data_IF_670170528252
#
_entry.id   IF_670170528252
#
_cell.length_a   1.000
_cell.length_b   1.000
_cell.length_c   1.000
_cell.angle_alpha   90.00
_cell.angle_beta   90.00
_cell.angle_gamma   90.00
#
_symmetry.space_group_name_H-M   'P 1'
#
loop_
_entity.id
_entity.type
_entity.pdbx_description
1 polymer ?
#
# COMPACT_ATOMS: atom_id res chain seq x y z
N UNK A 1 -13.10 2.85 18.35
CA UNK A 1 -12.69 1.97 17.32
C UNK A 1 -10.88 1.49 17.43
N UNK A 2 -10.32 1.74 18.07
CA UNK A 2 -9.00 1.11 18.55
C UNK A 2 -8.12 1.37 17.58
N UNK A 3 -8.19 2.71 17.07
CA UNK A 3 -7.14 3.03 15.69
C UNK A 3 -7.76 3.08 14.47
N UNK A 4 -8.36 1.97 14.06
CA UNK A 4 -8.93 1.53 12.89
C UNK A 4 -9.66 3.07 12.41
N UNK A 5 -9.37 2.91 10.82
CA UNK A 5 -10.04 4.24 10.03
C UNK A 5 -11.52 3.69 9.86
N UNK A 6 -12.42 3.71 10.67
CA UNK A 6 -13.95 2.80 10.21
C UNK A 6 -14.77 3.72 9.40
N UNK A 7 -14.47 4.71 8.59
CA UNK A 7 -14.85 5.63 7.94
C UNK A 7 -14.55 5.57 6.64
N UNK A 8 -13.56 5.08 6.19
CA UNK A 8 -12.24 4.90 4.68
C UNK A 8 -12.41 3.27 5.11
N UNK A 9 -12.79 2.57 4.35
CA UNK A 9 -12.61 1.27 4.07
C UNK A 9 -11.32 1.38 2.94
N UNK A 10 -10.60 0.32 2.78
CA UNK A 10 -9.60 0.07 1.94
C UNK A 10 -9.69 -1.08 1.26
N UNK A 11 -9.80 -1.45 0.19
CA UNK A 11 -9.66 -2.67 -1.07
C UNK A 11 -8.14 -3.84 -0.88
N UNK A 12 -8.18 -5.28 -0.87
CA UNK A 12 -7.28 -6.13 -1.35
C UNK A 12 -7.75 -6.95 -2.54
N UNK A 13 -7.26 -6.85 -3.48
CA UNK A 13 -8.08 -7.81 -4.47
C UNK A 13 -6.77 -8.93 -4.44
N UNK A 14 -7.02 -11.08 -4.50
CA UNK A 14 -6.33 -11.81 -4.45
C UNK A 14 -7.43 -13.13 -5.08
N UNK A 15 -6.97 -14.05 -5.64
CA UNK A 15 -7.49 -15.27 -5.65
C UNK A 15 -6.91 -16.10 -4.44
N UNK A 16 -7.01 -15.72 -3.59
CA UNK A 16 -7.16 -16.52 -2.74
C UNK A 16 -7.23 -16.43 -0.95
N UNK A 17 -7.97 -17.14 -0.55
CA UNK A 17 -8.56 -17.23 0.81
C UNK A 17 -8.16 -17.04 2.00
N UNK A 18 -8.20 -16.00 2.70
CA UNK A 18 -7.24 -14.87 3.61
C UNK A 18 -7.53 -14.99 4.60
N UNK A 19 -7.40 -15.65 5.81
CA UNK A 19 -7.54 -15.74 7.19
C UNK A 19 -6.65 -14.57 8.09
N UNK A 20 -5.06 -14.04 7.22
CA UNK A 20 -4.30 -13.24 7.69
C UNK A 20 -3.50 -12.68 6.00
N UNK A 21 -3.29 -11.19 6.78
CA UNK A 21 -2.39 -10.80 5.49
C UNK A 21 -1.01 -11.31 5.83
N UNK A 22 -0.02 -11.55 4.66
CA UNK A 22 1.25 -11.54 4.59
C UNK A 22 1.83 -10.05 4.58
N UNK A 23 2.76 -9.77 4.92
CA UNK A 23 3.73 -8.76 4.60
C UNK A 23 4.89 -8.57 4.89
N UNK A 24 5.11 -9.87 4.57
CA UNK A 24 6.28 -10.37 3.84
C UNK A 24 6.17 -11.05 2.77
N UNK A 25 6.98 -9.90 1.37
CA UNK A 25 5.99 -10.18 -0.08
C UNK A 25 6.67 -11.51 -0.52
N UNK A 26 5.73 -12.48 -0.79
CA UNK A 26 6.36 -13.30 -1.90
C UNK A 26 5.42 -13.64 -3.07
N UNK A 27 5.31 -12.39 -3.39
CA UNK A 27 4.74 -12.31 -4.87
C UNK A 27 5.81 -11.40 -5.60
N UNK A 28 5.78 -11.72 -6.79
CA UNK A 28 7.35 -11.51 -7.74
C UNK A 28 7.30 -9.72 -8.06
N UNK A 29 6.33 -9.71 -7.74
CA UNK A 29 6.35 -7.96 -7.62
C UNK A 29 6.26 -6.96 -6.35
N UNK A 30 5.71 -7.64 -5.07
CA UNK A 30 5.67 -7.41 -4.04
C UNK A 30 7.08 -6.67 -3.06
N UNK A 31 7.48 -5.92 -3.09
CA UNK A 31 8.16 -5.36 -1.62
C UNK A 31 7.81 -6.02 -0.40
N UNK A 32 7.96 -4.96 0.58
CA UNK A 32 7.30 -4.81 1.75
C UNK A 32 6.05 -4.59 1.97
N UNK A 33 5.55 -5.46 2.71
CA UNK A 33 3.88 -4.85 3.24
C UNK A 33 2.83 -5.34 2.24
N UNK A 34 1.56 -5.61 2.69
CA UNK A 34 0.35 -5.62 2.01
C UNK A 34 -0.48 -4.81 1.97
N UNK A 35 -1.02 -4.67 0.63
CA UNK A 35 -1.16 -3.70 -0.09
C UNK A 35 -2.66 -3.17 -0.57
N UNK A 36 -3.10 -2.17 -0.41
CA UNK A 36 -4.41 -1.73 -0.33
C UNK A 36 -4.69 -0.62 -1.28
N UNK A 37 -6.24 -0.32 -1.74
CA UNK A 37 -6.56 0.89 -2.86
C UNK A 37 -7.75 1.49 -2.11
N UNK A 38 -7.87 2.48 -2.05
CA UNK A 38 -9.48 3.32 -2.12
C UNK A 38 -10.46 3.01 -3.16
N UNK A 39 -10.14 2.20 -4.19
CA UNK A 39 -10.87 2.43 -5.68
C UNK A 39 -10.63 0.49 -5.71
N UNK A 40 -12.36 0.08 -5.01
CA UNK A 40 -12.22 -1.50 -5.42
C UNK A 40 -12.18 -1.94 -7.05
N UNK A 41 -12.54 -1.40 -7.90
CA UNK A 41 -12.12 -1.70 -9.25
C UNK A 41 -11.06 -1.41 -9.72
N UNK A 42 -9.55 -1.42 -9.05
CA UNK A 42 -8.08 -1.32 -9.04
C UNK A 42 -7.88 -2.68 -8.35
N UNK A 43 -8.36 -2.44 -6.98
CA UNK A 43 -8.39 -3.96 -6.52
C UNK A 43 -8.80 -5.09 -7.03
N UNK A 44 -10.05 -5.26 -7.71
CA UNK A 44 -10.60 -6.24 -8.31
C UNK A 44 -9.95 -6.79 -9.57
N UNK A 45 -8.74 -5.48 -9.97
CA UNK A 45 -7.80 -6.47 -11.01
C UNK A 45 -6.84 -7.06 -10.56
N UNK A 46 -6.79 -7.23 -9.29
CA UNK A 46 -5.59 -8.02 -8.85
C UNK A 46 -6.05 -9.41 -8.47
N UNK A 47 -7.89 -9.49 -8.79
CA UNK A 47 -8.37 -10.89 -8.31
C UNK A 47 -8.65 -11.86 -9.47
N UNK A 48 -7.94 -12.84 -8.82
CA UNK A 48 -8.42 -14.41 -10.01
C UNK A 48 -10.00 -14.12 -10.71
N UNK A 49 -10.11 -14.49 -12.21
CA UNK A 49 -11.26 -14.29 -13.07
C UNK A 49 -12.45 -15.05 -12.83
N UNK A 50 -11.69 -16.72 -12.02
CA UNK A 50 -12.28 -17.44 -11.76
C UNK A 50 -12.75 -17.36 -10.04
N UNK A 51 -11.69 -17.23 -8.95
CA UNK A 51 -12.07 -17.46 -7.32
C UNK A 51 -11.58 -16.22 -7.43
N UNK A 52 -11.80 -14.96 -7.84
CA UNK A 52 -11.41 -13.53 -7.09
C UNK A 52 -12.40 -13.09 -6.06
N UNK A 53 -11.07 -13.26 -4.86
CA UNK A 53 -11.91 -12.53 -3.75
C UNK A 53 -11.43 -10.98 -3.37
N UNK A 54 -12.56 -9.80 -2.91
CA UNK A 54 -12.40 -8.82 -2.65
C UNK A 54 -12.24 -8.33 -1.23
N UNK A 55 -11.36 -8.01 -0.70
CA UNK A 55 -11.48 -8.46 0.92
C UNK A 55 -11.25 -6.79 1.44
N UNK A 56 -12.27 -5.97 2.11
CA UNK A 56 -12.89 -4.85 2.16
C UNK A 56 -12.43 -5.09 3.46
N UNK A 57 -11.61 -3.75 4.22
CA UNK A 57 -10.42 -3.70 5.47
C UNK A 57 -10.45 -2.30 5.99
N UNK A 58 -10.22 -2.65 6.98
CA UNK A 58 -9.69 -1.13 8.18
C UNK A 58 -8.64 -0.96 8.21
N UNK A 59 -7.76 -0.01 8.29
CA UNK A 59 -6.24 0.09 8.56
C UNK A 59 -6.08 1.20 9.57
N UNK A 60 -5.37 0.76 10.57
CA UNK A 60 -4.89 1.07 11.52
C UNK A 60 -3.40 2.01 11.03
N UNK A 61 -3.28 3.02 10.53
CA UNK A 61 -2.11 3.64 9.89
C UNK A 61 -1.02 4.19 10.60
N UNK A 62 -1.31 4.13 11.94
CA UNK A 62 -0.07 4.94 12.64
C UNK A 62 0.91 5.81 12.46
N UNK A 63 1.93 5.52 11.71
CA UNK A 63 3.10 6.44 11.35
C UNK A 63 3.13 6.33 9.77
N UNK A 64 2.78 7.25 9.09
CA UNK A 64 2.21 7.14 7.76
C UNK A 64 3.24 8.06 7.02
N UNK A 65 3.97 7.70 5.96
CA UNK A 65 4.66 8.42 4.63
C UNK A 65 3.62 8.39 3.68
N UNK A 66 3.59 9.55 2.88
CA UNK A 66 2.54 10.02 1.76
C UNK A 66 3.74 10.38 0.86
N UNK A 67 3.52 10.14 -0.17
CA UNK A 67 4.12 9.87 -1.44
C UNK A 67 2.93 10.98 -2.68
N UNK A 68 3.15 11.84 -3.05
CA UNK A 68 2.25 12.23 -4.46
C UNK A 68 2.70 11.93 -5.61
N UNK A 69 2.26 10.95 -6.15
CA UNK A 69 2.05 10.37 -7.52
C UNK A 69 1.82 11.32 -8.45
N UNK A 70 0.76 12.28 -8.32
CA UNK A 70 0.66 12.57 -9.15
C UNK A 70 -0.12 12.17 -10.59
N UNK A 71 -0.68 11.29 -10.54
CA UNK A 71 -0.71 9.67 -11.73
C UNK A 71 -0.02 9.62 -12.38
N UNK A 72 1.36 9.09 -11.17
CA UNK A 72 2.48 8.57 -12.49
C UNK A 72 1.96 6.91 -12.29
N UNK A 73 2.65 5.66 -12.65
CA UNK A 73 2.59 4.52 -12.88
C UNK A 73 3.33 3.95 -11.64
N UNK A 74 2.24 2.78 -10.87
CA UNK A 74 2.78 2.22 -9.73
C UNK A 74 4.47 1.78 -9.98
N UNK A 75 4.90 0.89 -11.33
CA UNK A 75 6.05 0.62 -11.57
C UNK A 75 7.39 1.89 -11.49
N UNK A 76 6.67 2.87 -11.80
CA UNK A 76 7.40 4.14 -12.65
C UNK A 76 7.65 5.74 -12.18
N UNK A 77 7.65 5.69 -10.49
CA UNK A 77 7.57 7.20 -9.65
C UNK A 77 8.61 8.16 -10.22
N UNK A 78 8.31 9.21 -10.70
CA UNK A 78 9.41 10.31 -11.28
C UNK A 78 10.42 11.02 -10.52
N UNK A 79 11.78 10.54 -10.33
CA UNK A 79 12.66 11.69 -9.17
C UNK A 79 12.63 12.74 -8.55
N UNK A 80 11.09 13.45 -9.18
CA UNK A 80 10.65 14.58 -8.06
C UNK A 80 9.57 14.34 -7.02
N UNK A 81 9.14 13.59 -6.84
CA UNK A 81 8.00 13.16 -6.19
C UNK A 81 8.49 13.53 -4.48
N UNK A 82 7.46 13.80 -3.75
CA UNK A 82 7.67 14.73 -2.73
C UNK A 82 6.99 13.31 -1.65
N UNK A 83 7.76 13.39 -0.54
CA UNK A 83 7.31 13.11 0.66
C UNK A 83 6.78 13.65 1.77
N UNK A 84 6.18 13.46 2.39
CA UNK A 84 5.36 14.11 3.60
C UNK A 84 5.50 13.28 4.57
N UNK A 85 5.96 13.45 5.81
CA UNK A 85 5.15 12.68 7.16
C UNK A 85 5.29 13.00 8.49
N UNK A 86 4.80 12.97 9.03
CA UNK A 86 4.22 13.66 10.45
C UNK A 86 5.04 13.22 11.62
N UNK A 87 5.50 12.01 11.40
CA UNK A 87 6.87 11.46 11.95
C UNK A 87 8.39 12.14 12.00
N UNK A 88 8.40 12.52 10.48
CA UNK A 88 9.44 13.35 10.54
C UNK A 88 9.34 14.78 9.47
N UNK A 89 8.98 15.74 10.41
CA UNK A 89 8.64 17.23 9.93
C UNK A 89 9.39 17.70 8.99
N UNK A 90 11.21 16.91 9.00
CA UNK A 90 12.27 17.76 8.37
C UNK A 90 12.08 17.26 7.08
N UNK A 91 11.48 17.95 5.93
CA UNK A 91 11.15 17.73 4.79
C UNK A 91 12.77 17.16 3.94
N UNK A 92 13.96 17.85 4.45
CA UNK A 92 15.50 17.73 4.16
C UNK A 92 16.04 16.21 4.77
N UNK A 93 15.67 15.86 5.90
CA UNK A 93 15.99 14.73 6.21
C UNK A 93 15.26 13.97 5.62
N UNK A 94 13.84 13.70 5.26
CA UNK A 94 13.31 12.27 4.49
C UNK A 94 13.89 12.66 3.04
N UNK A 95 14.03 13.55 2.30
CA UNK A 95 14.42 13.70 1.05
C UNK A 95 16.48 13.46 0.73
N UNK A 96 17.18 13.97 1.95
CA UNK A 96 18.46 13.24 2.01
C UNK A 96 18.20 11.13 1.97
N UNK A 97 17.42 10.80 2.78
CA UNK A 97 17.67 9.61 3.04
C UNK A 97 16.96 9.23 1.41
N UNK A 98 16.21 9.79 0.87
CA UNK A 98 15.40 9.47 -0.59
C UNK A 98 16.32 9.90 -1.58
N UNK A 99 17.04 11.30 -1.13
CA UNK A 99 18.48 10.87 -2.53
C UNK A 99 19.65 10.02 -2.13
N UNK A 100 19.84 9.18 -1.12
CA UNK A 100 20.66 7.96 -0.71
C UNK A 100 20.35 6.89 -1.73
N UNK A 101 18.56 6.48 -1.60
CA UNK A 101 18.33 4.82 -1.96
C UNK A 101 18.17 5.60 -3.63
N UNK A 102 18.27 6.62 -3.77
CA UNK A 102 18.09 7.18 -5.58
C UNK A 102 19.59 6.91 -6.27
N UNK A 103 20.76 7.31 -5.11
CA UNK A 103 22.25 7.22 -5.52
C UNK A 103 22.63 5.66 -5.07
N UNK A 104 22.21 5.04 -4.57
CA UNK A 104 22.53 3.72 -4.25
C UNK A 104 22.16 2.51 -5.59
N UNK A 105 20.31 2.70 -6.04
CA UNK A 105 20.16 1.75 -6.51
C UNK A 105 20.00 2.28 -8.08
N UNK A 106 20.23 3.71 -8.31
CA UNK A 106 19.45 4.34 -9.62
C UNK A 106 21.13 4.90 -10.78
N UNK A 107 22.03 4.02 -10.87
CA UNK A 107 22.93 4.48 -11.71
C UNK A 107 22.25 4.40 -13.44
N UNK A 108 21.49 3.20 -13.31
CA UNK A 108 20.45 2.79 -14.72
C UNK A 108 19.20 3.43 -14.92
N UNK A 109 18.11 3.87 -14.02
CA UNK A 109 16.78 4.03 -14.05
C UNK A 109 16.31 5.75 -13.50
N UNK A 110 15.55 6.08 -14.10
CA UNK A 110 15.22 7.43 -13.57
C UNK A 110 13.92 7.41 -13.11
N UNK A 111 13.57 6.65 -12.51
CA UNK A 111 12.29 6.03 -11.50
C UNK A 111 12.34 5.06 -10.71
N UNK A 112 11.94 5.23 -9.33
CA UNK A 112 11.74 4.81 -8.53
C UNK A 112 10.31 3.57 -8.42
N UNK A 113 9.82 2.41 -7.82
CA UNK A 113 8.72 1.81 -7.89
C UNK A 113 8.23 1.90 -6.44
N UNK A 114 6.83 1.63 -6.20
CA UNK A 114 6.17 1.65 -5.31
C UNK A 114 6.85 0.99 -4.13
N UNK A 115 7.14 -0.82 -4.59
CA UNK A 115 7.82 -1.83 -4.04
C UNK A 115 9.32 -1.19 -3.38
N UNK A 116 10.07 -0.65 -4.28
CA UNK A 116 11.07 -0.05 -3.49
C UNK A 116 11.10 1.00 -2.36
N UNK A 117 9.59 1.97 -2.56
CA UNK A 117 9.89 2.98 -1.74
C UNK A 117 8.66 2.84 -0.31
N UNK A 118 7.99 1.47 -0.54
CA UNK A 118 7.72 0.42 0.68
C UNK A 118 8.98 -0.39 1.27
N UNK A 119 9.79 -0.88 0.80
CA UNK A 119 10.75 -1.22 0.98
C UNK A 119 11.76 -0.43 2.11
N UNK A 120 11.98 0.86 1.53
CA UNK A 120 12.47 1.99 2.24
C UNK A 120 11.65 2.60 3.39
N UNK A 121 10.26 2.67 2.98
CA UNK A 121 9.51 2.96 4.65
C UNK A 121 9.65 1.88 5.36
N UNK A 122 9.33 0.79 5.30
CA UNK A 122 9.57 0.23 5.98
C UNK A 122 10.64 -0.54 6.88
N UNK A 123 11.92 -0.04 6.41
CA UNK A 123 12.98 -0.10 6.68
C UNK A 123 13.79 1.41 7.72
N UNK A 124 12.99 2.15 7.75
CA UNK A 124 12.87 3.38 8.03
C UNK A 124 11.91 3.38 10.14
N UNK A 125 11.55 2.36 9.99
CA UNK A 125 10.21 2.34 11.00
C UNK A 125 9.32 2.86 10.64
N UNK A 126 8.51 3.48 9.39
CA UNK A 126 6.94 3.39 9.38
C UNK A 126 6.20 2.50 9.44
N UNK A 127 5.00 2.86 10.10
CA UNK A 127 4.10 1.68 10.01
C UNK A 127 3.09 1.40 8.42
N UNK A 128 3.39 2.23 7.70
CA UNK A 128 2.97 2.76 6.43
C UNK A 128 2.92 3.36 5.23
N UNK A 129 3.07 3.47 4.27
CA UNK A 129 3.32 4.22 2.73
C UNK A 129 2.14 4.31 2.38
N UNK A 130 1.51 5.86 1.78
CA UNK A 130 0.34 5.89 1.13
C UNK A 130 1.22 6.99 -0.06
N UNK A 131 0.42 6.09 -1.32
CA UNK A 131 0.76 6.52 -2.49
C UNK A 131 -0.09 7.26 -2.63
N UNK A 132 -0.25 8.70 -3.16
CA UNK A 132 -1.52 9.83 -3.45
C UNK A 132 -1.69 9.43 -4.44
N UNK A 133 -2.76 9.36 -5.11
CA UNK A 133 -3.15 9.24 -7.02
C UNK A 133 -2.37 8.48 -8.18
N UNK A 134 -1.70 7.21 -7.72
CA UNK A 134 -1.66 6.94 -8.02
C UNK A 134 -2.03 5.69 -9.55
N UNK A 135 -1.52 5.90 -10.91
CA UNK A 135 -2.21 4.71 -11.64
C UNK A 135 -1.51 3.34 -11.44
N UNK A 136 -2.51 2.57 -10.93
CA UNK A 136 -1.82 1.61 -10.29
C UNK A 136 -3.37 0.30 -11.22
N UNK A 137 -2.87 -0.70 -11.55
CA UNK A 137 -3.71 -1.72 -12.90
C UNK A 137 -2.74 -3.20 -12.43
N UNK A 138 -3.99 -4.02 -12.04
CA UNK A 138 -2.98 -5.49 -11.49
C UNK A 138 -3.05 -6.51 -12.83
N UNK A 139 -2.46 -7.68 -12.88
CA UNK A 139 -3.00 -8.62 -13.80
C UNK A 139 -3.83 -8.74 -14.64
N UNK A 140 -5.17 -8.95 -14.42
CA UNK A 140 -6.35 -8.54 -15.13
C UNK A 140 -6.78 -7.41 -15.47
N UNK A 141 -5.64 -6.30 -15.76
CA UNK A 141 -5.91 -4.88 -15.90
C UNK A 141 -6.57 -5.04 -17.53
N UNK A 142 -6.52 -6.09 -18.40
CA UNK A 142 -6.60 -6.06 -19.91
C UNK A 142 -8.45 -5.99 -19.63
N UNK A 143 -8.71 -6.63 -18.52
CA UNK A 143 -10.83 -6.84 -18.73
C UNK A 143 -10.72 -5.39 -17.72
N UNK A 144 -10.10 -4.42 -17.08
CA UNK A 144 -10.52 -3.53 -16.54
C UNK A 144 -11.66 -2.27 -17.14
N UNK A 145 -12.61 -1.77 -16.13
CA UNK A 145 -12.92 -1.14 -16.84
C UNK A 145 -12.47 0.60 -16.59
N UNK A 146 -13.35 1.36 -16.83
CA UNK A 146 -12.61 3.14 -17.22
C UNK A 146 -11.97 3.44 -15.49
N UNK A 147 -13.31 2.50 -14.22
CA UNK A 147 -12.47 3.03 -13.39
C UNK A 147 -11.36 2.78 -12.60
N UNK A 148 -11.03 1.27 -13.06
CA UNK A 148 -9.97 0.81 -12.95
C UNK A 148 -8.60 1.46 -13.43
N UNK A 149 -8.54 2.36 -14.75
CA UNK A 149 -7.98 3.00 -14.68
C UNK A 149 -7.54 4.49 -14.29
N UNK A 150 -8.25 4.85 -13.45
CA UNK A 150 -8.05 6.21 -12.80
C UNK A 150 -6.81 5.94 -11.91
N UNK A 151 -6.65 7.45 -11.42
CA UNK A 151 -5.10 7.33 -10.39
C UNK A 151 -6.30 7.05 -9.11
N UNK A 152 -5.53 6.31 -7.89
CA UNK A 152 -6.39 5.57 -6.54
C UNK A 152 -5.32 5.82 -5.59
N UNK A 153 -5.83 5.73 -4.20
CA UNK A 153 -4.49 5.94 -3.21
C UNK A 153 -4.53 4.50 -2.64
N UNK A 154 -3.09 4.13 -2.81
CA UNK A 154 -2.75 2.69 -2.34
C UNK A 154 -2.17 3.02 -1.36
N UNK A 155 -1.97 2.00 -0.41
CA UNK A 155 -1.56 1.96 0.75
C UNK A 155 -1.23 0.85 1.46
N UNK A 156 0.65 0.52 1.57
CA UNK A 156 1.17 -0.74 1.53
C UNK A 156 1.38 -0.55 3.62
N UNK A 157 0.99 -1.81 4.13
CA UNK A 157 1.29 -1.78 5.41
C UNK A 157 2.20 -2.62 5.80
N UNK A 158 3.23 -2.19 6.78
CA UNK A 158 3.83 -3.20 7.03
C UNK A 158 3.82 -4.68 8.26
N UNK A 159 2.69 -4.17 9.01
CA UNK A 159 2.33 -4.87 10.04
C UNK A 159 1.07 -5.66 10.37
N UNK A 160 0.44 -7.25 9.78
CA UNK A 160 -0.70 -7.54 9.46
C UNK A 160 -1.82 -6.83 10.72
N UNK A 161 -1.31 -6.60 12.20
CA UNK A 161 -2.14 -6.33 13.39
C UNK A 161 -2.94 -5.23 13.16
N UNK A 162 -1.91 -4.24 12.22
CA UNK A 162 -2.75 -2.66 11.14
C UNK A 162 -4.08 -3.14 10.50
N UNK A 163 -4.26 -4.16 10.32
CA UNK A 163 -5.49 -4.84 9.08
C UNK A 163 -6.70 -5.75 9.76
N UNK A 164 -7.67 -5.20 9.25
CA UNK A 164 -8.73 -5.77 10.12
C UNK A 164 -10.19 -5.73 8.79
N UNK A 165 -10.49 -7.04 8.94
CA UNK A 165 -11.44 -7.28 8.51
C UNK A 165 -12.77 -6.09 8.10
N UNK A 166 -13.16 -5.63 7.28
CA UNK A 166 -14.50 -4.56 7.79
C UNK A 166 -15.97 -5.27 8.69
N UNK A 167 -15.64 -6.49 8.54
CA UNK A 167 -16.76 -7.10 9.15
C UNK A 167 -16.44 -8.02 10.39
N UNK A 168 -15.01 -7.28 10.67
CA UNK A 168 -14.47 -8.73 12.09
C UNK A 168 -15.24 -7.54 13.05
N UNK A 169 -15.57 -8.09 14.38
CA UNK A 169 -15.51 -7.84 15.79
C UNK A 169 -14.47 -7.98 15.95
N UNK A 170 -15.07 -6.13 16.41
CA UNK A 170 -14.20 -5.48 17.39
C UNK A 170 -13.63 -5.91 18.46
N UNK A 171 -13.02 -7.07 19.06
CA UNK A 171 -12.34 -7.01 20.28
C UNK A 171 -11.42 -6.64 20.89
N UNK A 172 -11.36 -6.02 22.00
CA UNK A 172 -10.29 -5.22 22.60
C UNK A 172 -9.27 -6.00 23.03
N UNK A 173 -9.73 -7.56 23.63
CA UNK A 173 -8.83 -8.43 23.99
C UNK A 173 -8.09 -9.05 22.77
N UNK A 174 -8.33 -8.94 21.73
CA UNK A 174 -7.56 -9.53 20.34
C UNK A 174 -7.10 -8.15 19.36
N UNK A 175 -6.88 -7.27 20.23
CA UNK A 175 -6.71 -5.85 19.35
C UNK A 175 -5.25 -5.97 18.93
N UNK A 176 -4.34 -6.95 19.41
CA UNK A 176 -2.73 -6.99 18.67
C UNK A 176 -3.18 -8.26 17.96
N UNK A 177 -3.95 -9.45 17.47
CA UNK A 177 -4.09 -9.91 16.56
C UNK A 177 -3.93 -10.35 15.46
N UNK A 178 -3.35 -10.43 14.31
CA UNK A 178 -3.54 -10.65 12.89
C UNK A 178 -4.89 -11.28 12.26
N UNK A 179 -5.18 -11.87 12.98
CA UNK A 179 -6.34 -12.41 12.38
C UNK A 179 -7.47 -11.49 11.91
N UNK A 180 -7.94 -11.63 10.62
CA UNK A 180 -8.87 -10.56 10.04
C UNK A 180 -10.10 -10.57 10.77
N UNK A 181 -10.52 -11.58 11.19
CA UNK A 181 -12.36 -11.43 11.97
C UNK A 181 -12.23 -11.99 13.12
#
# INVERSE_FOLDING_TARGET
>A
AMGFDVDNPVYHGTGADLTEFSTTGKGKTTGSGAFFTDNPSVASTYSDSKNGVLYPVLLNNGEVVNVAADGANWNWLKKNIKLTSEKTKDRKALNKNLGKLFAEDFKYNDALTTDDLASWANNENYDAIKFNQVKDRGPQGVFANQESSLPSNNTAVFDPKNIRSRFAAFDPFNRDSSDLL
#
